data_IF_141608867042
#
_entry.id   IF_141608867042
#
_cell.length_a   1.000
_cell.length_b   1.000
_cell.length_c   1.000
_cell.angle_alpha   90.00
_cell.angle_beta   90.00
_cell.angle_gamma   90.00
#
_symmetry.space_group_name_H-M   'P 1'
#
loop_
_entity.id
_entity.type
_entity.pdbx_description
1 polymer ?
#
# COMPACT_ATOMS: atom_id res chain seq x y z
N UNK A 1 5.52 33.62 -2.69
CA UNK A 1 6.24 32.23 -2.39
C UNK A 1 6.10 31.59 -3.80
N UNK A 2 7.92 31.07 -3.57
CA UNK A 2 8.22 30.38 -4.59
C UNK A 2 7.13 29.00 -4.63
N UNK A 3 7.31 27.96 -5.04
CA UNK A 3 6.81 26.72 -5.13
C UNK A 3 7.52 25.85 -4.23
N UNK A 4 8.84 26.10 -3.97
CA UNK A 4 9.93 25.25 -3.14
C UNK A 4 9.49 25.98 -1.89
N UNK A 5 9.00 27.02 -1.59
CA UNK A 5 8.69 27.83 0.13
C UNK A 5 7.48 27.06 0.40
N UNK A 6 6.77 26.36 -0.13
CA UNK A 6 5.69 25.46 -0.18
C UNK A 6 5.82 24.08 0.08
N UNK A 7 6.79 23.31 -0.36
CA UNK A 7 7.61 22.29 -0.45
C UNK A 7 7.93 21.87 0.85
N UNK A 8 9.10 23.17 1.21
CA UNK A 8 9.72 22.78 2.39
C UNK A 8 9.00 23.30 3.72
N UNK A 9 7.87 23.93 3.87
CA UNK A 9 6.75 24.58 4.93
C UNK A 9 6.60 22.95 4.74
N UNK A 10 5.96 22.17 4.13
CA UNK A 10 5.56 21.07 4.08
C UNK A 10 6.77 19.95 4.55
N UNK A 11 7.64 19.65 4.35
CA UNK A 11 8.67 19.24 5.19
C UNK A 11 8.91 19.32 6.32
N UNK A 12 9.21 20.42 6.75
CA UNK A 12 9.07 20.98 7.87
C UNK A 12 7.97 20.72 9.02
N UNK A 13 6.94 20.89 8.66
CA UNK A 13 5.77 20.12 9.34
C UNK A 13 5.40 18.89 9.29
N UNK A 14 5.95 17.86 8.50
CA UNK A 14 5.77 16.51 8.60
C UNK A 14 6.84 16.40 9.69
N UNK A 15 8.52 17.07 9.34
CA UNK A 15 9.74 16.53 10.09
C UNK A 15 9.46 16.69 11.31
N UNK A 16 8.48 17.49 11.82
CA UNK A 16 7.98 17.96 13.60
C UNK A 16 6.76 17.10 14.35
N UNK A 17 6.96 15.70 13.78
CA UNK A 17 5.76 14.95 13.95
C UNK A 17 4.88 15.04 14.05
N UNK A 18 4.11 16.29 13.41
CA UNK A 18 2.69 16.95 13.73
C UNK A 18 1.94 15.65 12.42
N UNK A 19 0.51 15.15 12.67
CA UNK A 19 -0.04 14.18 12.10
C UNK A 19 -0.45 14.94 10.65
N UNK A 20 -0.32 14.55 9.92
CA UNK A 20 -0.30 14.68 8.55
C UNK A 20 -1.81 15.38 8.02
N UNK A 21 -2.69 15.31 8.29
CA UNK A 21 -4.09 15.76 8.22
C UNK A 21 -3.54 17.06 8.86
N UNK A 22 -3.36 17.23 9.83
CA UNK A 22 -3.18 18.50 10.79
C UNK A 22 -2.13 19.29 9.42
N UNK A 23 -0.74 18.95 9.40
CA UNK A 23 0.10 19.07 8.65
C UNK A 23 -0.73 19.65 6.91
N UNK A 24 -1.41 18.86 6.36
CA UNK A 24 -2.39 19.48 5.33
C UNK A 24 -3.18 20.31 5.54
N UNK A 25 -3.93 20.41 6.80
CA UNK A 25 -5.19 21.52 6.78
C UNK A 25 -4.23 22.64 7.17
N UNK A 26 -3.33 22.89 8.00
CA UNK A 26 -2.44 24.16 8.59
C UNK A 26 -1.94 25.03 7.60
N UNK A 27 -1.42 24.09 6.72
CA UNK A 27 -0.74 24.53 5.25
C UNK A 27 -1.87 25.48 4.50
N UNK A 28 -2.77 24.50 4.33
CA UNK A 28 -4.00 25.21 3.31
C UNK A 28 -4.75 26.04 4.04
N UNK A 29 -4.78 26.38 5.64
CA UNK A 29 -5.16 27.97 5.87
C UNK A 29 -4.23 28.69 5.89
N UNK A 30 -3.05 28.46 5.68
CA UNK A 30 -2.00 29.32 6.19
C UNK A 30 -1.92 29.79 4.73
N UNK A 31 -1.92 29.18 3.68
CA UNK A 31 -1.36 29.85 2.40
C UNK A 31 -3.01 30.62 1.83
N UNK A 32 -4.20 29.77 2.34
CA UNK A 32 -5.39 30.51 1.83
C UNK A 32 -5.15 32.08 2.80
N UNK A 33 -4.69 32.81 3.99
CA UNK A 33 -4.86 33.37 4.90
C UNK A 33 -3.69 34.92 3.97
N UNK A 34 -2.11 34.09 3.83
CA UNK A 34 -1.60 34.25 2.95
C UNK A 34 -1.43 35.35 1.59
N UNK A 35 -2.24 34.10 0.82
CA UNK A 35 -2.19 34.76 -0.46
C UNK A 35 -3.26 35.29 -1.11
N UNK A 36 -4.52 34.65 -0.56
CA UNK A 36 -6.10 34.67 -1.09
C UNK A 36 -6.52 35.82 0.02
N UNK A 37 -5.82 36.35 1.27
CA UNK A 37 -7.14 36.88 2.33
C UNK A 37 -8.04 35.94 3.29
N UNK A 38 -7.63 34.51 2.90
CA UNK A 38 -8.76 34.15 3.36
C UNK A 38 -10.07 33.61 2.91
N UNK A 39 -9.97 34.13 1.69
CA UNK A 39 -11.56 33.63 0.73
C UNK A 39 -11.89 32.47 0.21
N UNK A 40 -10.82 31.72 0.30
CA UNK A 40 -11.17 30.18 -0.08
C UNK A 40 -11.68 29.27 0.78
N UNK A 41 -11.53 29.90 2.75
CA UNK A 41 -11.91 29.61 3.82
C UNK A 41 -13.61 29.04 3.93
N UNK A 42 -14.57 30.01 3.51
CA UNK A 42 -15.83 29.96 3.60
C UNK A 42 -16.34 28.66 2.58
N UNK A 43 -15.67 28.24 1.42
CA UNK A 43 -16.15 27.47 0.55
C UNK A 43 -15.70 25.81 0.84
N UNK A 44 -14.90 25.81 2.05
CA UNK A 44 -14.23 24.42 2.73
C UNK A 44 -15.65 24.06 2.76
N UNK A 45 -16.84 24.12 3.48
CA UNK A 45 -17.94 23.04 3.51
C UNK A 45 -18.21 23.36 2.28
N UNK A 46 -18.78 23.55 1.42
CA UNK A 46 -18.91 23.16 0.06
C UNK A 46 -18.38 22.20 -0.49
N UNK A 47 -16.92 22.35 -0.39
CA UNK A 47 -15.66 21.40 -0.48
C UNK A 47 -15.57 20.11 -0.12
N UNK A 48 -16.09 20.25 0.94
CA UNK A 48 -16.42 19.01 1.41
C UNK A 48 -17.47 18.17 1.20
N UNK A 49 -18.62 19.21 0.98
CA UNK A 49 -19.77 18.61 0.59
C UNK A 49 -20.29 17.73 -0.12
N UNK A 50 -19.65 18.18 -1.17
CA UNK A 50 -19.23 17.75 -2.67
C UNK A 50 -18.46 16.72 -2.92
N UNK A 51 -16.94 16.49 -2.34
CA UNK A 51 -16.44 15.48 -2.39
C UNK A 51 -16.74 13.84 -1.53
N UNK A 52 -17.22 14.34 -0.35
CA UNK A 52 -18.07 13.76 0.18
C UNK A 52 -18.96 12.63 -0.51
N UNK A 53 -19.72 13.14 -1.41
CA UNK A 53 -21.38 12.17 -2.37
C UNK A 53 -19.95 11.26 -3.30
N UNK A 54 -19.22 11.96 -3.31
CA UNK A 54 -18.14 10.99 -4.56
C UNK A 54 -18.27 9.38 -4.10
N UNK A 55 -19.45 8.22 -4.81
CA UNK A 55 -19.54 7.27 -4.43
C UNK A 55 -18.33 6.21 -4.22
N UNK A 56 -17.41 6.55 -4.79
CA UNK A 56 -15.65 5.69 -4.91
C UNK A 56 -15.73 5.64 -3.32
N UNK A 57 -15.68 6.65 -2.68
CA UNK A 57 -15.28 7.04 -1.26
C UNK A 57 -15.81 6.05 -0.22
N UNK A 58 -16.87 5.30 -0.61
CA UNK A 58 -17.56 4.00 -0.06
C UNK A 58 -16.51 2.87 -0.07
N UNK A 59 -15.80 2.06 -1.54
CA UNK A 59 -14.88 1.28 -1.40
C UNK A 59 -14.42 1.30 -0.41
N UNK A 60 -13.81 2.42 -0.29
CA UNK A 60 -12.21 2.56 1.10
C UNK A 60 -13.22 1.78 2.66
N UNK A 61 -13.48 2.56 3.15
CA UNK A 61 -14.24 1.71 4.56
C UNK A 61 -14.98 0.04 4.09
N UNK A 62 -15.38 -0.28 3.04
CA UNK A 62 -15.44 -1.84 2.50
C UNK A 62 -14.67 -2.55 2.10
N UNK A 63 -13.50 -1.99 1.63
CA UNK A 63 -12.11 -3.01 1.51
C UNK A 63 -11.41 -3.18 2.55
N UNK A 64 -11.75 -2.01 3.86
CA UNK A 64 -10.88 -2.04 5.10
C UNK A 64 -11.13 -2.88 5.93
N UNK A 65 -12.64 -2.92 5.95
CA UNK A 65 -13.50 -3.82 6.46
C UNK A 65 -13.52 -5.37 6.10
N UNK A 66 -13.60 -5.47 4.80
CA UNK A 66 -13.10 -6.65 4.26
C UNK A 66 -12.10 -7.19 4.44
N UNK A 67 -10.76 -6.30 4.66
CA UNK A 67 -9.36 -6.89 5.34
C UNK A 67 -9.74 -6.71 6.96
N UNK A 68 -10.11 -6.10 7.62
CA UNK A 68 -10.39 -6.72 9.03
C UNK A 68 -10.93 -8.19 9.63
N UNK A 69 -12.10 -8.69 8.43
CA UNK A 69 -12.52 -9.65 8.42
C UNK A 69 -11.86 -10.50 8.20
N UNK A 70 -11.31 -11.09 7.70
CA UNK A 70 -10.48 -11.70 7.06
C UNK A 70 -8.94 -11.94 7.96
N UNK A 71 -8.73 -10.90 8.45
CA UNK A 71 -7.74 -10.72 9.36
C UNK A 71 -7.89 -11.54 10.67
N UNK A 72 -9.10 -11.07 11.46
CA UNK A 72 -9.27 -11.90 12.25
C UNK A 72 -10.19 -13.17 11.78
N UNK A 73 -10.40 -13.63 11.49
CA UNK A 73 -11.42 -15.40 11.02
C UNK A 73 -9.61 -16.43 11.13
N UNK A 74 -8.80 -15.68 11.26
CA UNK A 74 -7.64 -16.55 11.64
C UNK A 74 -6.90 -17.34 10.11
N UNK A 75 -7.82 -16.45 8.79
CA UNK A 75 -7.43 -17.44 7.73
C UNK A 75 -5.69 -17.31 7.65
N UNK A 76 -5.36 -16.21 7.77
CA UNK A 76 -4.03 -16.06 7.70
C UNK A 76 -3.00 -17.26 8.16
N UNK A 77 -2.95 -17.69 9.06
CA UNK A 77 -2.49 -18.41 9.85
C UNK A 77 -2.79 -20.03 8.89
N UNK A 78 -3.75 -20.51 8.60
CA UNK A 78 -3.85 -21.96 7.54
C UNK A 78 -3.37 -21.75 6.43
N UNK A 79 -3.29 -20.46 5.42
CA UNK A 79 -3.23 -20.44 4.42
C UNK A 79 -1.77 -20.35 4.15
N UNK A 80 -0.85 -19.67 5.03
CA UNK A 80 0.76 -19.35 5.61
C UNK A 80 1.04 -21.10 5.49
N UNK A 81 0.61 -21.69 6.36
CA UNK A 81 0.94 -23.45 6.53
C UNK A 81 0.78 -24.22 5.81
N UNK A 82 -0.25 -23.83 4.09
CA UNK A 82 -0.67 -24.01 3.20
C UNK A 82 0.60 -23.35 2.15
N UNK A 83 0.74 -22.36 2.17
CA UNK A 83 2.10 -21.90 1.48
C UNK A 83 3.21 -22.51 1.25
N UNK A 84 3.41 -22.76 2.44
CA UNK A 84 4.93 -23.44 3.07
C UNK A 84 4.72 -24.62 2.58
N UNK A 85 4.09 -25.21 2.46
CA UNK A 85 3.87 -26.90 1.57
C UNK A 85 4.29 -26.77 0.34
N UNK A 86 4.04 -25.62 -0.42
CA UNK A 86 4.21 -25.54 -2.13
C UNK A 86 5.51 -24.77 -2.27
N UNK A 87 6.17 -23.83 -1.35
CA UNK A 87 7.08 -23.15 -1.57
C UNK A 87 8.60 -23.40 -0.94
N UNK A 88 8.47 -24.28 0.23
CA UNK A 88 9.24 -24.59 0.53
C UNK A 88 10.84 -24.89 0.33
N UNK A 89 10.20 -25.81 -0.69
CA UNK A 89 11.18 -26.60 -1.76
C UNK A 89 12.32 -25.62 -2.46
N UNK A 90 12.28 -24.73 -2.64
CA UNK A 90 12.90 -23.15 -3.14
C UNK A 90 13.95 -23.07 -2.38
N UNK A 91 15.46 -22.86 -2.60
CA UNK A 91 16.12 -21.81 -1.61
C UNK A 91 16.06 -21.18 -0.82
N UNK A 92 16.23 -21.04 0.34
CA UNK A 92 15.49 -19.60 0.87
C UNK A 92 14.57 -20.32 1.83
N UNK A 93 13.57 -21.11 1.51
CA UNK A 93 12.68 -22.19 2.22
C UNK A 93 11.16 -21.19 2.77
N UNK A 94 11.06 -20.80 4.05
CA UNK A 94 9.54 -20.03 4.23
C UNK A 94 10.18 -18.87 4.05
N UNK A 95 11.12 -18.24 3.83
CA UNK A 95 11.20 -16.90 3.14
C UNK A 95 10.11 -16.63 1.73
N UNK A 96 10.32 -17.86 0.73
CA UNK A 96 9.40 -17.70 -0.19
C UNK A 96 8.12 -17.82 0.16
N UNK A 97 7.92 -18.68 1.30
CA UNK A 97 6.11 -18.54 1.91
C UNK A 97 5.87 -16.92 2.26
N UNK A 98 7.01 -16.62 2.62
CA UNK A 98 6.53 -15.13 3.30
C UNK A 98 5.83 -14.52 2.47
N UNK A 99 7.01 -14.02 0.97
CA UNK A 99 6.52 -13.22 0.38
C UNK A 99 5.24 -14.17 -0.58
N UNK A 100 5.08 -15.54 -0.55
CA UNK A 100 3.70 -15.74 -1.67
C UNK A 100 2.30 -15.80 -0.27
N UNK A 101 2.77 -15.44 0.96
CA UNK A 101 1.53 -15.43 1.89
C UNK A 101 0.86 -13.63 1.87
N UNK A 102 1.92 -13.06 1.40
CA UNK A 102 1.99 -11.40 1.36
C UNK A 102 1.17 -11.05 -0.13
N UNK A 103 1.74 -11.38 -0.90
CA UNK A 103 0.87 -11.94 -1.94
C UNK A 103 -0.46 -11.86 -2.21
N UNK A 104 -0.77 -13.15 -1.99
CA UNK A 104 -2.18 -13.89 -1.51
C UNK A 104 -2.88 -13.32 -0.67
N UNK A 105 -2.39 -12.74 0.93
CA UNK A 105 -3.12 -12.00 1.25
C UNK A 105 -3.17 -10.35 1.20
N UNK A 106 -2.38 -9.62 0.27
CA UNK A 106 -2.54 -8.51 0.02
C UNK A 106 -3.88 -8.25 -1.29
N UNK A 107 -3.86 -9.25 -1.89
CA UNK A 107 -5.23 -9.61 -2.70
C UNK A 107 -6.48 -9.64 -1.77
N UNK A 108 -6.44 -9.75 -0.97
CA UNK A 108 -7.72 -9.79 0.38
C UNK A 108 -7.43 -8.56 0.98
N UNK A 109 -6.60 -7.88 1.91
CA UNK A 109 -6.46 -6.83 2.36
C UNK A 109 -6.18 -5.18 1.76
N UNK A 110 -5.88 -5.57 0.70
CA UNK A 110 -5.40 -3.87 0.33
C UNK A 110 -4.81 -2.81 1.11
N UNK A 111 -3.66 -3.89 2.24
CA UNK A 111 -3.29 -3.01 2.80
C UNK A 111 -1.92 -3.59 2.81
N UNK A 112 -0.61 -2.81 3.14
CA UNK A 112 0.48 -2.99 3.08
C UNK A 112 0.87 -3.35 5.12
N UNK A 113 0.40 -2.67 5.38
CA UNK A 113 0.57 -2.65 6.79
C UNK A 113 0.13 -3.84 7.42
N UNK A 114 -0.97 -4.34 7.15
CA UNK A 114 -2.35 -5.28 7.63
C UNK A 114 -1.56 -6.44 7.04
N UNK A 115 -1.19 -6.22 5.94
CA UNK A 115 -0.39 -7.62 5.42
C UNK A 115 1.13 -8.28 5.57
N UNK A 116 2.19 -7.19 6.22
CA UNK A 116 3.14 -7.15 7.17
C UNK A 116 2.79 -7.65 8.18
N UNK A 117 1.97 -7.18 9.37
CA UNK A 117 1.67 -7.61 10.60
C UNK A 117 1.13 -9.16 10.63
N UNK A 118 0.22 -9.37 9.92
CA UNK A 118 -0.37 -10.58 9.81
C UNK A 118 0.42 -11.41 9.30
N UNK A 119 0.97 -11.78 8.51
CA UNK A 119 1.66 -12.91 8.13
C UNK A 119 2.79 -12.86 8.70
N UNK A 120 3.60 -11.86 9.54
CA UNK A 120 5.06 -11.61 10.02
C UNK A 120 4.36 -12.29 11.05
N UNK A 121 3.48 -11.69 11.70
CA UNK A 121 3.26 -12.65 13.44
C UNK A 121 3.12 -13.92 13.24
N UNK A 122 2.41 -14.48 12.22
CA UNK A 122 2.56 -16.26 11.87
C UNK A 122 3.57 -16.63 11.67
N UNK A 123 4.43 -15.95 10.77
CA UNK A 123 6.03 -16.30 10.19
C UNK A 123 6.87 -16.09 11.38
N UNK A 124 7.29 -14.75 11.81
CA UNK A 124 8.31 -14.55 13.27
C UNK A 124 8.66 -15.99 13.74
N UNK A 125 7.80 -16.49 14.81
CA UNK A 125 7.92 -17.98 15.38
C UNK A 125 9.12 -18.53 14.32
N UNK A 126 8.80 -19.08 13.25
CA UNK A 126 9.37 -19.84 12.48
C UNK A 126 11.51 -19.65 12.28
N UNK A 127 11.74 -18.38 12.30
CA UNK A 127 12.98 -18.01 12.65
C UNK A 127 13.56 -18.60 12.95
N UNK A 128 13.55 -18.85 14.35
CA UNK A 128 14.50 -19.08 16.02
C UNK A 128 14.51 -21.29 15.97
N UNK A 129 12.95 -21.27 15.17
CA UNK A 129 12.76 -22.94 15.16
C UNK A 129 13.45 -23.60 14.28
N UNK A 130 13.78 -22.47 13.19
CA UNK A 130 14.64 -23.52 12.23
C UNK A 130 15.81 -22.32 11.92
N UNK A 131 16.33 -22.07 12.40
CA UNK A 131 17.70 -21.08 12.55
C UNK A 131 18.17 -20.82 10.96
N UNK A 132 16.86 -19.57 10.97
CA UNK A 132 17.13 -18.78 9.54
C UNK A 132 17.67 -17.73 9.92
N UNK A 133 18.20 -17.00 8.53
CA UNK A 133 19.19 -15.40 9.20
C UNK A 133 17.94 -14.69 9.14
N UNK A 134 17.91 -13.93 10.53
CA UNK A 134 16.66 -13.16 11.23
C UNK A 134 16.55 -12.05 10.25
N UNK A 135 18.04 -11.31 9.92
CA UNK A 135 17.70 -9.98 8.94
C UNK A 135 17.11 -10.32 7.34
N UNK A 136 17.62 -10.99 6.76
CA UNK A 136 17.07 -11.72 5.55
C UNK A 136 15.88 -12.60 5.52
N UNK A 137 15.29 -12.55 6.55
CA UNK A 137 13.77 -13.05 6.83
C UNK A 137 12.81 -12.02 7.28
N UNK A 138 13.28 -10.77 8.35
CA UNK A 138 12.26 -9.98 8.56
C UNK A 138 12.13 -9.21 7.62
N UNK A 139 13.57 -8.82 6.50
CA UNK A 139 13.46 -8.20 5.31
C UNK A 139 12.45 -8.60 4.46
N UNK A 140 12.72 -9.97 4.45
CA UNK A 140 11.53 -10.80 3.38
C UNK A 140 10.22 -10.77 3.56
N UNK A 141 10.10 -10.28 4.85
CA UNK A 141 8.67 -10.17 5.65
C UNK A 141 8.23 -8.79 5.12
N UNK A 142 8.75 -7.47 5.31
CA UNK A 142 8.89 -6.12 5.07
C UNK A 142 8.47 -5.69 3.85
N UNK A 143 9.28 -6.20 3.09
CA UNK A 143 9.70 -6.27 1.43
C UNK A 143 7.86 -6.99 0.85
N UNK A 144 7.69 -8.57 1.43
CA UNK A 144 6.49 -8.79 1.19
C UNK A 144 5.32 -8.03 1.29
N UNK A 145 5.19 -7.56 2.28
CA UNK A 145 4.46 -6.80 2.66
C UNK A 145 3.53 -5.58 1.89
N UNK A 146 4.65 -4.99 1.46
CA UNK A 146 4.29 -4.43 0.46
C UNK A 146 3.65 -4.15 -0.61
N UNK A 147 3.39 -5.42 -1.25
CA UNK A 147 2.70 -5.88 -2.23
C UNK A 147 0.80 -5.30 -1.89
N UNK A 148 0.80 -5.76 -0.79
CA UNK A 148 -0.42 -5.30 -0.37
C UNK A 148 -1.16 -3.15 -0.76
N UNK A 149 -0.40 -3.07 -1.64
CA UNK A 149 -0.65 -1.30 -2.17
C UNK A 149 -1.18 -1.60 -3.95
N UNK A 150 -0.35 -2.43 -4.29
CA UNK A 150 0.09 -3.23 -5.20
C UNK A 150 -1.06 -4.01 -6.16
N UNK A 151 -0.87 -4.96 -5.46
CA UNK A 151 -2.30 -6.37 -5.97
C UNK A 151 -3.41 -5.79 -5.70
N UNK A 152 -4.33 -6.05 -6.62
CA UNK A 152 -5.41 -5.74 -6.40
C UNK A 152 -6.28 -7.22 -5.21
N UNK A 153 -7.49 -6.17 -4.59
CA UNK A 153 -7.71 -4.80 -4.76
C UNK A 153 -7.03 -3.97 -3.55
N UNK A 154 -6.54 -2.98 -4.10
CA UNK A 154 -5.80 -1.69 -3.33
C UNK A 154 -6.86 -0.39 -3.21
N UNK A 155 -6.25 -0.38 -1.84
CA UNK A 155 -7.00 1.35 -1.57
C UNK A 155 -6.47 2.62 -2.06
N UNK A 156 -4.52 2.01 -2.27
CA UNK A 156 -3.91 3.34 -2.88
C UNK A 156 -4.67 3.37 -4.46
N UNK A 157 -4.81 2.21 -5.04
CA UNK A 157 -5.11 2.46 -6.37
C UNK A 157 -6.52 3.00 -6.63
N UNK A 158 -7.77 3.07 -5.59
CA UNK A 158 -9.06 3.66 -5.53
C UNK A 158 -8.64 5.49 -5.34
N UNK A 159 -8.05 5.37 -4.30
CA UNK A 159 -7.55 6.78 -3.85
C UNK A 159 -6.50 7.76 -4.82
N UNK A 160 -5.79 6.88 -5.80
CA UNK A 160 -5.41 7.43 -6.72
C UNK A 160 -5.94 8.17 -8.16
N UNK A 161 -7.07 7.05 -8.22
CA UNK A 161 -8.01 6.87 -9.38
C UNK A 161 -9.34 8.35 -8.91
N UNK A 162 -9.64 7.95 -7.82
CA UNK A 162 -10.61 9.59 -7.16
C UNK A 162 -9.33 10.74 -7.35
N UNK A 163 -8.17 10.62 -7.01
CA UNK A 163 -7.64 12.21 -7.51
C UNK A 163 -7.15 12.47 -9.00
N UNK A 164 -7.20 11.47 -9.76
CA UNK A 164 -6.96 11.89 -11.30
C UNK A 164 -7.68 11.24 -12.25
N UNK A 165 -9.40 11.38 -11.68
CA UNK A 165 -10.39 10.65 -12.47
C UNK A 165 -9.68 9.81 -13.03
N UNK A 166 -9.28 8.94 -12.92
CA UNK A 166 -8.94 7.67 -13.53
C UNK A 166 -9.67 5.86 -13.22
N UNK A 167 -9.58 5.37 -14.45
CA UNK A 167 -10.70 4.42 -14.05
C UNK A 167 -9.90 3.12 -13.12
N UNK A 168 -10.78 2.72 -11.87
CA UNK A 168 -10.09 2.26 -10.98
C UNK A 168 -10.35 0.65 -11.59
N UNK A 169 -11.20 0.24 -12.16
CA UNK A 169 -11.07 -1.39 -12.78
C UNK A 169 -9.65 -1.21 -13.91
N UNK A 170 -9.10 -0.45 -14.65
CA UNK A 170 -8.12 -0.48 -15.48
C UNK A 170 -6.95 -0.25 -14.62
N UNK A 171 -6.73 0.66 -13.09
CA UNK A 171 -6.08 0.68 -12.58
C UNK A 171 -5.24 -0.86 -12.15
N UNK A 172 -6.99 -1.54 -11.46
CA UNK A 172 -6.65 -2.74 -11.00
C UNK A 172 -6.02 -3.91 -12.10
N UNK A 173 -6.51 -3.90 -13.39
CA UNK A 173 -6.05 -4.57 -14.03
C UNK A 173 -4.21 -4.57 -14.38
N UNK A 174 -3.87 -3.37 -14.21
CA UNK A 174 -2.73 -2.76 -14.66
C UNK A 174 -1.34 -3.23 -13.75
N UNK A 175 -2.03 -3.34 -11.69
CA UNK A 175 -1.35 -3.54 -11.21
C UNK A 175 -0.89 -5.06 -10.78
N UNK A 176 -1.84 -5.87 -11.92
CA UNK A 176 -2.25 -7.36 -11.46
C UNK A 176 0.07 -8.23 -11.97
N UNK A 177 -0.06 -7.50 -13.23
CA UNK A 177 1.35 -7.98 -13.72
C UNK A 177 2.34 -7.59 -12.73
N UNK A 178 2.57 -6.29 -12.77
CA UNK A 178 3.34 -5.57 -11.99
C UNK A 178 3.70 -5.90 -10.64
N UNK A 179 2.55 -6.68 -9.85
CA UNK A 179 3.08 -7.10 -8.53
C UNK A 179 3.07 -8.72 -8.59
N UNK A 180 2.89 -9.40 -9.78
CA UNK A 180 3.75 -10.72 -10.11
C UNK A 180 5.10 -10.72 -10.67
N UNK A 181 5.47 -9.37 -11.38
CA UNK A 181 7.04 -9.36 -11.61
C UNK A 181 7.60 -8.92 -9.72
N UNK A 182 7.10 -8.21 -9.14
CA UNK A 182 7.60 -8.17 -8.25
C UNK A 182 7.93 -8.56 -7.45
N UNK A 183 6.47 -9.60 -7.23
CA UNK A 183 6.61 -10.50 -5.87
C UNK A 183 8.02 -12.20 -6.70
N UNK A 184 7.93 -11.88 -7.82
CA UNK A 184 8.81 -12.88 -8.64
C UNK A 184 10.17 -12.01 -8.10
N UNK A 185 10.82 -10.93 -8.15
CA UNK A 185 11.49 -10.82 -8.12
C UNK A 185 12.41 -10.69 -6.49
N UNK A 186 11.45 -10.46 -5.61
CA UNK A 186 11.84 -10.46 -4.38
C UNK A 186 11.85 -11.57 -4.21
N UNK A 187 11.05 -13.09 -4.42
CA UNK A 187 11.84 -14.33 -4.41
C UNK A 187 13.34 -14.81 -5.28
N UNK A 188 13.47 -14.00 -6.11
CA UNK A 188 14.77 -14.46 -6.79
C UNK A 188 15.63 -13.67 -5.93
N UNK A 189 15.34 -12.57 -4.91
CA UNK A 189 16.42 -12.04 -4.27
C UNK A 189 16.78 -13.38 -3.04
N UNK A 190 15.79 -13.89 -2.60
CA UNK A 190 15.94 -15.03 -1.93
C UNK A 190 16.65 -15.92 -2.26
N UNK A 191 16.59 -16.21 -3.42
CA UNK A 191 17.11 -17.42 -4.17
C UNK A 191 18.45 -16.96 -4.05
N UNK A 192 18.72 -16.09 -5.16
CA UNK A 192 20.24 -15.40 -4.78
C UNK A 192 20.87 -15.72 -3.60
N UNK A 193 20.17 -14.96 -2.46
CA UNK A 193 20.96 -14.37 -1.75
C UNK A 193 21.56 -15.95 -0.40
N UNK A 194 20.35 -17.06 -1.10
CA UNK A 194 20.53 -18.22 -0.56
C UNK A 194 21.31 -19.01 -1.22
N UNK A 195 21.59 -19.16 -2.41
CA UNK A 195 22.37 -19.72 -3.01
C UNK A 195 24.07 -19.30 -3.19
N UNK A 196 24.26 -18.08 -2.49
CA UNK A 196 25.43 -17.62 -2.57
C UNK A 196 26.02 -17.78 -0.96
N UNK A 197 24.50 -17.63 0.24
CA UNK A 197 24.81 -18.51 1.67
C UNK A 197 23.68 -19.12 1.88
N UNK A 198 23.85 -20.61 1.65
CA UNK A 198 23.05 -21.58 2.14
C UNK A 198 22.61 -21.40 3.55
N UNK A 199 23.58 -20.81 4.46
CA UNK A 199 23.54 -21.34 6.18
C UNK A 199 22.07 -20.43 6.56
N UNK A 200 21.87 -19.20 5.25
CA UNK A 200 20.61 -18.17 5.55
C UNK A 200 19.49 -19.07 5.38
N UNK A 201 19.17 -19.58 4.33
CA UNK A 201 18.51 -20.37 4.08
C UNK A 201 17.51 -21.05 5.44
N UNK A 202 17.90 -21.30 6.55
CA UNK A 202 17.14 -22.42 8.06
C UNK A 202 17.14 -24.11 7.31
N UNK A 203 16.27 -24.53 8.19
CA UNK A 203 15.62 -26.23 7.82
C UNK A 203 14.90 -26.15 6.88
N UNK A 204 15.65 -27.20 5.80
CA UNK A 204 14.56 -27.37 4.80
C UNK A 204 12.66 -28.04 5.45
N UNK A 205 11.95 -28.00 5.36
CA UNK A 205 10.45 -28.02 5.67
C UNK A 205 10.55 -29.64 4.98
N UNK A 206 10.23 -30.56 5.33
CA UNK A 206 9.99 -31.77 4.55
C UNK A 206 8.87 -32.04 4.08
N UNK A 207 8.34 -31.82 2.92
CA UNK A 207 6.98 -31.81 2.09
C UNK A 207 6.47 -33.14 1.55
N UNK A 208 5.15 -34.00 1.24
CA UNK A 208 4.82 -34.65 0.52
C UNK A 208 4.16 -33.89 -0.06
N UNK A 209 4.16 -34.51 -1.64
CA UNK A 209 2.82 -34.71 -2.57
C UNK A 209 1.25 -34.66 -1.67
N UNK A 210 1.30 -35.36 -0.70
CA UNK A 210 -0.19 -35.46 -0.15
C UNK A 210 -0.28 -34.06 0.87
N UNK A 211 0.52 -33.89 1.54
CA UNK A 211 0.11 -32.72 2.30
C UNK A 211 0.19 -31.54 1.33
N UNK A 212 0.23 -31.29 0.72
CA UNK A 212 0.22 -29.98 -1.05
C UNK A 212 -0.79 -30.17 -1.22
N UNK A 213 -1.70 -31.50 -1.10
CA UNK A 213 -2.99 -31.62 -2.42
C UNK A 213 -3.80 -31.49 -0.85
N UNK A 214 -3.54 -31.82 0.39
CA UNK A 214 -4.29 -31.62 1.79
C UNK A 214 -4.61 -30.25 2.17
N UNK A 215 -3.80 -29.22 1.89
CA UNK A 215 -3.91 -27.98 2.14
C UNK A 215 -4.58 -27.08 1.31
N UNK A 216 -4.66 -27.41 0.03
CA UNK A 216 -5.40 -26.86 -1.02
C UNK A 216 -6.36 -25.80 -0.51
N UNK A 217 -7.28 -26.82 0.23
CA UNK A 217 -8.39 -26.19 0.83
C UNK A 217 -8.24 -24.94 1.57
N UNK A 218 -7.28 -24.84 2.13
CA UNK A 218 -6.72 -23.69 3.19
C UNK A 218 -6.67 -22.55 2.26
N UNK A 219 -6.09 -22.88 0.75
CA UNK A 219 -6.06 -21.95 -0.25
C UNK A 219 -7.13 -21.10 -0.91
N UNK A 220 -8.04 -21.79 -0.89
CA UNK A 220 -9.69 -21.42 -1.62
C UNK A 220 -10.10 -19.85 -0.65
N UNK A 221 -10.21 -19.78 0.24
CA UNK A 221 -10.67 -18.25 1.14
C UNK A 221 -10.45 -17.08 0.63
N UNK A 222 -8.81 -17.29 0.29
CA UNK A 222 -8.55 -15.44 -0.29
C UNK A 222 -8.68 -15.93 -1.64
N UNK A 223 -8.55 -16.48 -2.18
CA UNK A 223 -8.31 -16.81 -3.78
C UNK A 223 -10.31 -16.93 -4.11
N UNK A 224 -11.13 -17.24 -3.71
CA UNK A 224 -12.27 -17.44 -4.00
C UNK A 224 -12.82 -15.61 -3.96
N UNK A 225 -12.15 -15.33 -2.43
CA UNK A 225 -12.59 -13.26 -2.78
C UNK A 225 -12.09 -12.70 -3.66
N UNK A 226 -10.60 -12.74 -4.05
CA UNK A 226 -10.00 -12.25 -4.84
C UNK A 226 -10.80 -12.25 -6.42
N UNK A 227 -11.43 -13.94 -6.45
CA UNK A 227 -11.91 -14.03 -7.46
C UNK A 227 -13.66 -13.22 -7.89
N UNK A 228 -14.18 -13.47 -6.63
CA UNK A 228 -15.52 -12.76 -6.37
C UNK A 228 -15.12 -11.17 -6.49
N UNK A 229 -14.58 -10.52 -5.63
CA UNK A 229 -14.25 -9.05 -6.05
C UNK A 229 -13.42 -8.42 -7.55
N UNK A 230 -12.43 -9.54 -8.10
CA UNK A 230 -11.55 -8.87 -8.52
C UNK A 230 -12.56 -9.31 -10.64
N UNK A 231 -12.98 -10.69 -9.97
CA UNK A 231 -13.96 -11.21 -11.16
C UNK A 231 -15.18 -10.56 -11.24
N UNK A 232 -15.68 -10.39 -10.51
CA UNK A 232 -16.90 -9.36 -10.34
C UNK A 232 -16.96 -7.99 -11.47
N UNK A 233 -15.60 -6.90 -10.92
CA UNK A 233 -15.44 -5.80 -11.47
C UNK A 233 -14.61 -6.19 -13.30
N UNK A 234 -14.27 -7.20 -13.67
CA UNK A 234 -13.95 -7.94 -14.80
C UNK A 234 -15.45 -8.14 -15.55
N UNK A 235 -15.97 -8.86 -15.22
CA UNK A 235 -17.11 -9.38 -15.42
C UNK A 235 -18.17 -8.34 -16.03
N UNK A 236 -18.11 -7.17 -15.46
CA UNK A 236 -18.80 -5.84 -15.95
C UNK A 236 -19.90 -5.91 -14.99
N UNK A 237 -20.34 -6.99 -13.84
CA UNK A 237 -21.26 -7.14 -13.15
C UNK A 237 -21.25 -6.30 -12.27
N UNK A 238 -20.36 -5.52 -11.30
CA UNK A 238 -20.20 -4.70 -10.18
C UNK A 238 -19.24 -3.55 -10.51
N UNK A 239 -18.98 -2.52 -9.91
CA UNK A 239 -18.16 -1.17 -9.47
C UNK A 239 -17.84 -1.90 -8.55
N UNK A 240 -16.21 -0.75 -8.64
CA UNK A 240 -15.77 -0.90 -7.24
C UNK A 240 -16.21 -1.24 -5.72
N UNK A 241 -17.14 -0.72 -5.52
CA UNK A 241 -17.74 -0.54 -4.40
C UNK A 241 -18.60 -1.35 -4.40
N UNK A 242 -19.27 -1.60 -5.21
CA UNK A 242 -20.41 -2.77 -5.25
C UNK A 242 -19.58 -4.00 -5.00
N UNK A 243 -18.62 -4.47 -5.71
CA UNK A 243 -17.63 -5.36 -5.48
C UNK A 243 -16.86 -5.38 -3.90
N UNK A 244 -16.41 -4.39 -3.61
CA UNK A 244 -15.92 -4.11 -2.25
C UNK A 244 -17.38 -5.12 -1.16
N UNK A 245 -18.59 -4.80 -1.50
CA UNK A 245 -19.24 -5.13 -0.55
C UNK A 245 -19.88 -6.32 -0.69
N UNK A 246 -19.81 -7.22 -2.22
CA UNK A 246 -19.22 -8.11 -2.09
C UNK A 246 -18.47 -9.39 -1.75
N UNK A 247 -17.41 -8.57 -1.41
CA UNK A 247 -15.97 -9.39 -0.54
C UNK A 247 -16.71 -8.94 0.98
N UNK A 248 -17.28 -8.07 1.54
CA UNK A 248 -17.61 -8.09 2.84
C UNK A 248 -18.46 -8.99 3.05
N UNK A 249 -19.31 -9.53 2.18
CA UNK A 249 -20.47 -10.35 2.25
C UNK A 249 -19.60 -12.13 2.08
N UNK A 250 -18.79 -11.99 1.15
CA UNK A 250 -18.25 -13.45 1.45
C UNK A 250 -16.99 -13.25 2.55
N UNK A 251 -16.27 -12.71 2.87
CA UNK A 251 -15.31 -12.36 3.97
C UNK A 251 -16.46 -12.80 5.34
N UNK A 252 -17.42 -12.30 5.88
CA UNK A 252 -18.80 -12.91 6.52
C UNK A 252 -19.14 -14.49 6.15
N UNK A 253 -19.22 -14.79 5.27
CA UNK A 253 -19.77 -16.34 5.01
C UNK A 253 -17.83 -17.06 5.28
N UNK A 254 -17.16 -16.56 4.68
CA UNK A 254 -15.93 -17.53 4.88
C UNK A 254 -15.69 -17.69 6.45
N UNK A 255 -16.05 -16.26 7.20
CA UNK A 255 -15.70 -16.60 8.60
C UNK A 255 -16.42 -17.15 9.86
N UNK A 256 -17.87 -17.70 8.82
CA UNK A 256 -18.81 -18.11 9.28
C UNK A 256 -18.38 -20.03 9.09
N UNK A 257 -18.16 -20.19 8.06
CA UNK A 257 -17.26 -21.78 7.34
C UNK A 257 -16.48 -21.81 8.47
N UNK A 258 -15.30 -20.99 8.94
CA UNK A 258 -14.47 -21.16 9.12
C UNK A 258 -14.71 -21.41 10.95
N UNK A 259 -15.90 -20.88 11.44
CA UNK A 259 -16.28 -20.68 13.13
C UNK A 259 -15.44 -19.65 13.51
N UNK A 260 -15.18 -18.89 13.19
CA UNK A 260 -14.37 -17.73 13.83
C UNK A 260 -15.58 -16.62 13.69
N UNK A 261 -16.68 -16.86 12.97
CA UNK A 261 -17.50 -15.60 13.42
C UNK A 261 -17.87 -15.99 14.49
N UNK A 262 -18.19 -14.52 15.37
CA UNK A 262 -18.39 -13.96 16.60
C UNK A 262 -18.89 -12.80 16.72
N UNK A 263 -19.72 -12.48 17.65
CA UNK A 263 -20.30 -10.40 17.75
C UNK A 263 -18.92 -9.71 18.53
N UNK A 264 -18.29 -10.53 18.69
CA UNK A 264 -16.12 -9.90 19.54
C UNK A 264 -15.76 -9.68 18.17
N UNK A 265 -15.78 -10.74 17.25
CA UNK A 265 -14.81 -10.39 15.74
C UNK A 265 -15.39 -9.23 15.29
N UNK A 266 -16.72 -9.42 15.05
CA UNK A 266 -17.50 -8.52 14.06
C UNK A 266 -16.98 -6.84 15.19
N UNK A 267 -17.61 -6.78 16.48
CA UNK A 267 -17.21 -5.46 16.69
C UNK A 267 -15.58 -4.68 16.36
N UNK A 268 -15.08 -5.65 17.66
CA UNK A 268 -13.59 -5.66 16.70
C UNK A 268 -12.94 -5.14 15.71
N UNK A 269 -13.27 -5.85 13.96
CA UNK A 269 -13.41 -5.50 12.68
C UNK A 269 -13.94 -3.95 12.57
N UNK A 270 -15.42 -3.70 12.74
CA UNK A 270 -16.12 -2.68 12.75
C UNK A 270 -15.09 -1.90 13.43
N UNK A 271 -14.43 -1.64 14.44
CA UNK A 271 -13.58 -0.97 15.66
C UNK A 271 -12.54 -0.04 14.41
N UNK A 272 -11.73 -1.38 14.55
CA UNK A 272 -10.57 -1.64 13.34
C UNK A 272 -11.00 -0.36 11.88
N UNK A 273 -11.82 -1.03 11.16
CA UNK A 273 -12.38 -0.24 10.33
C UNK A 273 -12.50 1.27 10.24
N UNK A 274 -13.82 1.27 11.19
CA UNK A 274 -14.14 3.06 11.75
C UNK A 274 -12.61 3.75 12.05
N UNK A 275 -11.73 3.18 12.66
CA UNK A 275 -10.63 4.14 13.00
C UNK A 275 -9.42 4.20 12.00
N UNK A 276 -9.78 3.24 11.23
CA UNK A 276 -8.76 3.66 9.83
C UNK A 276 -9.49 4.54 8.88
N UNK A 277 -10.36 3.76 8.67
CA UNK A 277 -11.56 5.10 7.61
C UNK A 277 -11.16 6.26 8.40
N UNK A 278 -11.88 6.48 9.22
CA UNK A 278 -11.62 7.91 9.86
C UNK A 278 -10.17 8.85 9.88
N UNK A 279 -9.16 8.32 10.14
CA UNK A 279 -7.55 8.68 9.66
C UNK A 279 -7.61 9.20 8.05
N UNK A 280 -7.76 8.08 7.33
CA UNK A 280 -7.44 8.06 5.97
C UNK A 280 -8.68 9.06 5.47
N UNK A 281 -10.14 9.64 5.98
CA UNK A 281 -10.87 10.39 5.35
C UNK A 281 -10.47 11.69 5.99
N UNK A 282 -9.44 11.53 6.98
CA UNK A 282 -9.39 13.19 7.33
C UNK A 282 -8.35 13.55 6.67
N UNK A 283 -7.58 12.75 6.26
CA UNK A 283 -6.31 13.11 5.51
C UNK A 283 -6.82 13.43 3.84
N UNK A 284 -7.60 13.02 3.77
CA UNK A 284 -8.24 12.72 2.26
C UNK A 284 -8.80 14.36 1.82
N UNK A 285 -9.78 14.95 3.07
CA UNK A 285 -10.31 15.59 3.08
C UNK A 285 -9.60 17.03 3.27
N UNK A 286 -8.73 16.51 4.06
CA UNK A 286 -7.36 17.97 4.85
C UNK A 286 -6.46 18.16 3.27
N UNK A 287 -6.22 17.04 2.26
CA UNK A 287 -5.66 17.20 1.04
C UNK A 287 -6.64 18.13 -0.31
N UNK A 288 -7.68 17.52 -0.42
CA UNK A 288 -8.58 18.22 -1.14
C UNK A 288 -8.67 19.56 -0.74
N UNK A 289 -8.50 20.03 0.37
CA UNK A 289 -8.69 21.49 0.63
C UNK A 289 -7.35 22.35 0.21
N UNK A 290 -6.38 21.93 0.81
CA UNK A 290 -4.70 22.17 -0.06
C UNK A 290 -4.77 22.02 -1.82
N UNK A 291 -5.30 21.00 -2.10
CA UNK A 291 -4.96 20.95 -3.61
C UNK A 291 -6.17 22.08 -4.25
N UNK A 292 -7.42 22.24 -4.03
CA UNK A 292 -8.18 23.29 -4.24
C UNK A 292 -7.36 25.08 -3.94
N UNK A 293 -6.66 25.49 -2.71
CA UNK A 293 -5.82 26.18 -2.42
C UNK A 293 -4.46 26.37 -3.72
N UNK A 294 -3.80 25.20 -3.71
CA UNK A 294 -2.35 25.36 -4.33
C UNK A 294 -3.09 25.52 -5.94
N UNK A 295 -4.51 24.94 -6.75
CA UNK A 295 -5.12 24.85 -7.33
C UNK A 295 -5.46 26.77 -8.06
N UNK A 296 -5.69 27.41 -7.31
CA UNK A 296 -6.24 28.66 -7.08
C UNK A 296 -5.04 29.80 -7.14
N UNK A 297 -4.27 29.29 -6.40
CA UNK A 297 -2.89 29.96 -6.60
C UNK A 297 -2.09 29.49 -7.81
N UNK A 298 -2.64 29.57 -8.89
CA UNK A 298 -1.38 28.79 -9.74
C UNK A 298 -0.37 27.96 -9.95
N UNK A 299 -0.03 26.84 -8.66
CA UNK A 299 1.06 26.26 -8.11
C UNK A 299 1.62 25.31 -9.32
N UNK A 300 0.56 24.90 -9.85
CA UNK A 300 0.69 23.45 -11.30
C UNK A 300 1.35 24.69 -12.50
N UNK A 301 1.07 25.46 -13.02
CA UNK A 301 1.30 26.26 -13.81
C UNK A 301 2.76 26.89 -13.64
N UNK A 302 2.72 27.27 -12.41
CA UNK A 302 4.14 27.31 -11.97
C UNK A 302 5.26 26.61 -12.20
N UNK A 303 4.94 25.09 -11.56
CA UNK A 303 5.81 23.95 -11.60
C UNK A 303 5.87 24.03 -13.35
N UNK A 304 5.07 23.82 -14.04
CA UNK A 304 5.08 23.54 -15.67
C UNK A 304 6.10 24.54 -16.18
N UNK A 305 5.63 25.88 -16.19
CA UNK A 305 7.02 26.67 -16.65
C UNK A 305 8.16 26.32 -15.74
N UNK A 306 8.60 26.21 -14.71
CA UNK A 306 9.82 25.73 -14.31
C UNK A 306 10.24 24.42 -14.76
N UNK A 307 9.95 23.93 -14.88
CA UNK A 307 10.28 22.66 -15.63
C UNK A 307 10.63 22.37 -17.22
N UNK A 308 9.97 23.61 -18.14
CA UNK A 308 9.81 23.65 -19.73
C UNK A 308 11.16 24.60 -19.39
N UNK A 309 11.08 25.81 -18.18
CA UNK A 309 12.81 26.68 -18.25
C UNK A 309 13.71 25.66 -17.96
N UNK A 310 14.09 24.76 -17.49
CA UNK A 310 14.51 23.70 -17.17
C UNK A 310 15.05 22.61 -18.02
N UNK A 311 14.61 22.87 -19.60
CA UNK A 311 14.77 22.19 -20.93
C UNK A 311 14.91 20.60 -21.00
N UNK A 312 14.00 20.20 -19.77
CA UNK A 312 14.31 18.47 -19.46
C UNK A 312 13.69 18.12 -20.17
N UNK A 313 13.80 16.64 -21.20
CA UNK A 313 12.90 15.92 -22.01
C UNK A 313 12.11 15.02 -21.20
N UNK A 314 11.15 14.56 -21.95
CA UNK A 314 10.09 13.38 -20.86
C UNK A 314 10.55 12.93 -20.17
N UNK A 315 11.60 11.90 -20.46
CA UNK A 315 12.76 11.13 -19.89
C UNK A 315 13.26 11.19 -18.53
N UNK A 316 13.70 12.59 -18.96
CA UNK A 316 14.38 12.88 -17.44
C UNK A 316 13.80 13.75 -16.53
N UNK A 317 12.51 14.30 -17.20
CA UNK A 317 11.01 14.97 -15.98
C UNK A 317 10.52 13.95 -15.06
N UNK A 318 10.46 12.34 -15.58
CA UNK A 318 10.35 11.80 -15.33
C UNK A 318 11.34 10.76 -13.91
N UNK A 319 12.49 10.87 -14.62
CA UNK A 319 13.37 10.40 -13.71
C UNK A 319 13.81 11.17 -12.20
N UNK A 320 13.42 12.80 -12.43
CA UNK A 320 13.19 13.86 -11.53
C UNK A 320 12.17 13.53 -10.29
N UNK A 321 11.14 12.79 -11.04
CA UNK A 321 10.03 12.46 -10.43
C UNK A 321 10.30 11.18 -9.46
N UNK A 322 10.87 10.27 -10.02
CA UNK A 322 11.46 9.29 -9.42
C UNK A 322 11.91 9.29 -8.29
N UNK A 323 13.38 9.93 -8.14
CA UNK A 323 14.34 10.43 -7.26
C UNK A 323 13.59 11.53 -6.26
N UNK A 324 12.14 12.34 -6.64
CA UNK A 324 12.11 13.16 -5.46
C UNK A 324 10.95 12.29 -4.71
N UNK A 325 9.88 11.55 -5.38
CA UNK A 325 9.17 10.42 -4.83
C UNK A 325 10.18 9.28 -3.83
N UNK A 326 11.77 8.69 -4.13
CA UNK A 326 12.17 8.22 -3.51
C UNK A 326 12.48 8.72 -2.19
N UNK A 327 13.15 10.44 -2.22
CA UNK A 327 13.30 11.12 -1.13
C UNK A 327 12.47 11.22 -0.62
N UNK A 328 11.22 12.02 -0.54
CA UNK A 328 10.00 11.56 -0.02
C UNK A 328 9.21 10.85 0.86
N UNK A 329 9.51 9.29 0.38
CA UNK A 329 9.48 8.25 1.05
C UNK A 329 10.28 7.82 1.95
N UNK A 330 11.14 8.17 2.01
CA UNK A 330 11.81 7.95 3.40
C UNK A 330 11.45 8.91 4.41
N UNK A 331 10.42 9.53 4.12
CA UNK A 331 10.24 10.79 5.11
C UNK A 331 8.03 10.32 5.55
N UNK A 332 8.09 10.24 4.18
CA UNK A 332 6.56 10.28 4.26
C UNK A 332 5.57 8.70 4.02
N UNK A 333 4.45 8.68 4.33
CA UNK A 333 3.46 7.61 4.57
C UNK A 333 3.09 7.99 3.47
N UNK A 334 2.56 6.69 2.36
CA UNK A 334 2.61 6.29 1.46
C UNK A 334 1.41 6.98 0.65
N UNK A 335 -0.56 7.18 1.44
CA UNK A 335 -1.09 7.67 1.26
C UNK A 335 -1.08 8.76 1.64
N UNK A 336 -0.30 9.42 2.86
CA UNK A 336 0.03 11.27 2.88
C UNK A 336 0.81 11.73 1.16
N UNK A 337 2.29 10.81 1.05
CA UNK A 337 2.73 11.30 0.10
C UNK A 337 1.68 11.26 -1.01
N UNK A 338 0.67 10.59 -1.33
CA UNK A 338 0.18 10.63 -2.66
C UNK A 338 -0.94 11.50 -2.65
N UNK A 339 -1.74 11.89 -1.52
CA UNK A 339 -2.65 12.69 -1.64
C UNK A 339 -1.85 14.22 -1.89
N UNK A 340 -0.69 14.27 -1.09
CA UNK A 340 -0.02 16.03 -1.20
C UNK A 340 0.60 16.00 -2.26
N UNK A 341 0.95 15.02 -3.17
CA UNK A 341 1.82 15.35 -4.21
C UNK A 341 1.37 14.98 -5.59
N UNK A 342 0.13 13.62 -6.21
CA UNK A 342 -0.12 13.58 -7.07
C UNK A 342 -1.22 14.65 -7.51
N UNK A 343 -1.50 15.23 -7.51
CA UNK A 343 -2.82 16.41 -7.61
C UNK A 343 -1.51 17.57 -8.28
N UNK A 344 -0.40 17.88 -8.12
CA UNK A 344 0.52 18.17 -8.12
C UNK A 344 1.35 18.06 -9.68
N UNK A 345 2.22 16.76 -9.38
CA UNK A 345 2.77 16.08 -10.25
C UNK A 345 2.19 15.25 -11.35
N UNK A 346 1.09 14.74 -11.64
CA UNK A 346 -0.01 14.18 -12.49
C UNK A 346 -0.28 15.31 -13.42
N UNK A 347 -0.93 16.51 -13.31
CA UNK A 347 -0.80 17.12 -13.87
C UNK A 347 0.63 17.60 -15.21
N UNK A 348 1.60 17.52 -14.03
CA UNK A 348 2.94 17.83 -15.15
C UNK A 348 3.19 16.40 -15.88
N UNK A 349 3.06 15.12 -15.71
CA UNK A 349 3.43 13.91 -16.42
C UNK A 349 2.45 14.20 -17.52
N UNK A 350 1.28 14.46 -17.47
CA UNK A 350 -0.09 14.26 -18.30
C UNK A 350 0.57 15.52 -19.10
N UNK A 351 1.33 16.51 -19.03
CA UNK A 351 1.58 17.48 -20.13
C UNK A 351 2.73 18.03 -20.73
N UNK A 352 4.00 16.70 -20.42
CA UNK A 352 4.79 16.01 -21.14
C UNK A 352 4.13 15.36 -22.94
N UNK A 353 3.22 14.95 -23.06
CA UNK A 353 2.49 14.93 -24.06
C UNK A 353 3.16 13.87 -24.68
N UNK A 354 3.25 12.73 -23.58
CA UNK A 354 4.29 11.35 -24.22
C UNK A 354 2.73 9.96 -24.30
N UNK A 355 2.52 9.55 -25.55
CA UNK A 355 1.48 8.67 -25.48
C UNK A 355 1.10 7.55 -24.53
N UNK A 356 2.79 7.03 -24.26
CA UNK A 356 3.38 5.95 -23.67
C UNK A 356 2.85 6.62 -21.65
N UNK A 357 2.90 7.37 -21.29
CA UNK A 357 2.81 8.03 -20.31
C UNK A 357 1.52 8.08 -19.82
N UNK A 358 0.46 7.36 -20.29
CA UNK A 358 -1.13 7.51 -19.33
C UNK A 358 -1.32 7.58 -18.10
N UNK A 359 -2.44 7.93 -17.95
CA UNK A 359 -2.67 7.65 -16.49
C UNK A 359 -2.70 7.10 -15.59
N UNK A 360 -3.00 5.31 -16.13
CA UNK A 360 -2.81 4.49 -15.40
C UNK A 360 -1.53 3.81 -15.75
N UNK A 361 -0.49 4.15 -16.27
CA UNK A 361 0.68 4.09 -16.36
C UNK A 361 0.94 4.88 -15.13
N UNK A 362 1.09 5.98 -14.79
CA UNK A 362 1.57 7.43 -13.65
C UNK A 362 1.08 6.41 -12.50
N UNK A 363 -0.20 5.97 -12.48
CA UNK A 363 -0.58 5.25 -11.30
C UNK A 363 0.32 3.98 -10.88
N UNK A 364 0.47 3.42 -11.96
CA UNK A 364 1.43 1.98 -11.15
C UNK A 364 2.70 2.29 -10.72
N UNK A 365 3.19 3.31 -11.52
CA UNK A 365 4.31 4.16 -11.26
C UNK A 365 4.60 4.47 -9.64
N UNK A 366 3.85 5.46 -9.71
CA UNK A 366 3.51 6.04 -7.99
C UNK A 366 3.62 4.91 -7.12
N UNK A 367 2.33 3.72 -7.42
CA UNK A 367 2.61 2.74 -6.48
C UNK A 367 3.31 1.94 -6.25
N UNK A 368 4.55 1.75 -7.37
CA UNK A 368 5.88 0.79 -6.92
C UNK A 368 6.68 1.85 -6.59
N UNK A 369 6.97 3.26 -6.42
CA UNK A 369 7.88 3.92 -5.68
C UNK A 369 7.23 3.98 -4.18
N UNK A 370 5.67 3.97 -4.18
CA UNK A 370 5.47 4.08 -3.05
C UNK A 370 5.61 2.42 -1.95
N UNK A 371 5.97 1.34 -2.77
CA UNK A 371 6.41 0.51 -2.19
C UNK A 371 7.94 0.61 -1.55
N UNK A 372 8.30 0.84 -2.42
CA UNK A 372 9.91 1.17 -2.59
C UNK A 372 10.13 2.01 -1.08
N UNK A 373 9.34 3.21 -0.91
CA UNK A 373 8.63 3.86 0.10
C UNK A 373 8.91 3.58 1.40
N UNK A 374 8.11 1.92 1.25
CA UNK A 374 7.36 1.67 2.80
C UNK A 374 8.98 0.64 3.52
N UNK A 375 9.54 0.08 2.49
CA UNK A 375 11.05 -0.13 2.98
C UNK A 375 12.37 0.33 2.94
N UNK A 376 11.94 1.50 2.74
CA UNK A 376 13.01 2.83 2.70
C UNK A 376 13.67 3.53 3.84
N UNK A 377 14.58 2.98 4.79
CA UNK A 377 14.98 3.91 6.29
C UNK A 377 15.12 5.43 5.77
N UNK A 378 14.48 6.30 6.59
CA UNK A 378 14.61 6.37 7.74
C UNK A 378 13.35 5.68 8.53
N UNK A 379 12.30 6.34 7.98
CA UNK A 379 11.24 5.62 8.60
C UNK A 379 10.40 4.36 7.88
N UNK A 380 10.11 4.36 6.74
CA UNK A 380 9.55 2.44 6.17
C UNK A 380 8.75 2.04 7.06
N UNK A 381 7.66 2.37 7.02
CA UNK A 381 6.49 2.68 7.92
C UNK A 381 6.16 0.33 7.82
N UNK A 382 6.28 -0.37 7.08
CA UNK A 382 6.69 -2.02 6.73
C UNK A 382 7.55 -2.22 7.82
N UNK A 383 9.24 -1.21 8.12
CA UNK A 383 10.23 -2.26 8.68
C UNK A 383 9.78 -1.57 9.87
N UNK A 384 8.80 -0.26 10.90
CA UNK A 384 8.53 -0.93 11.65
C UNK A 384 7.38 -1.62 12.56
N UNK A 385 6.68 -1.80 11.42
CA UNK A 385 5.65 -2.89 11.30
C UNK A 385 6.18 -4.12 11.88
N UNK A 386 6.90 -4.41 11.28
CA UNK A 386 8.17 -6.11 11.26
C UNK A 386 9.00 -6.13 12.31
N UNK A 387 9.35 -4.64 12.90
CA UNK A 387 10.12 -4.40 14.24
C UNK A 387 9.14 -4.68 15.11
N UNK A 388 7.87 -4.27 15.04
CA UNK A 388 7.00 -4.13 16.13
C UNK A 388 6.41 -5.69 16.46
N UNK A 389 6.47 -6.51 15.70
CA UNK A 389 6.12 -7.60 15.44
C UNK A 389 7.25 -8.81 16.67
N UNK A 390 8.41 -8.53 16.68
CA UNK A 390 9.68 -8.90 17.03
C UNK A 390 9.16 -8.99 18.73
N UNK A 391 8.81 -10.33 19.11
CA UNK A 391 8.65 -10.86 20.74
C UNK A 391 9.65 -10.62 21.64
N UNK A 392 11.13 -10.50 21.26
CA UNK A 392 12.20 -10.89 22.02
C UNK A 392 13.16 -9.67 22.03
N UNK A 393 12.74 -8.58 21.11
CA UNK A 393 13.12 -7.43 20.97
C UNK A 393 14.27 -7.52 19.88
N UNK A 394 15.52 -6.81 20.14
CA UNK A 394 16.16 -6.33 18.67
C UNK A 394 16.40 -5.17 18.00
N UNK A 395 17.54 -5.00 17.22
CA UNK A 395 17.69 -3.38 16.78
C UNK A 395 16.50 -3.29 15.44
N UNK A 396 16.14 -2.00 15.25
CA UNK A 396 15.57 -2.14 14.03
C UNK A 396 16.06 -1.52 12.64
N UNK A 397 17.71 -1.85 12.59
CA UNK A 397 18.87 -1.90 11.87
C UNK A 397 18.45 -3.28 11.58
N UNK A 398 18.39 -4.14 12.04
CA UNK A 398 18.49 -5.73 11.37
C UNK A 398 17.20 -5.49 10.31
N UNK A 399 16.28 -5.39 10.70
CA UNK A 399 14.81 -5.27 9.67
C UNK A 399 14.87 -4.36 8.39
N UNK A 400 15.99 -3.43 8.70
CA UNK A 400 16.37 -2.11 8.02
C UNK A 400 17.24 -2.99 6.76
N UNK A 401 18.44 -3.37 7.25
CA UNK A 401 19.51 -3.94 6.34
C UNK A 401 19.19 -5.20 6.08
N UNK A 402 18.32 -6.05 6.71
CA UNK A 402 17.33 -6.85 5.99
C UNK A 402 16.65 -6.76 4.84
N UNK A 403 16.45 -5.31 4.65
CA UNK A 403 15.18 -4.98 3.65
C UNK A 403 16.02 -4.62 2.30
N UNK A 404 17.25 -3.97 2.70
CA UNK A 404 18.19 -3.18 1.34
C UNK A 404 18.15 -4.43 0.18
N UNK A 405 18.51 -5.52 0.48
CA UNK A 405 18.37 -6.64 -0.72
C UNK A 405 16.97 -6.48 -1.67
N UNK A 406 16.17 -5.93 -1.30
CA UNK A 406 14.47 -5.89 -1.65
C UNK A 406 14.56 -4.48 -2.47
N UNK A 407 15.16 -3.67 -2.37
CA UNK A 407 15.24 -2.19 -2.69
C UNK A 407 15.86 -2.59 -4.24
#
# INVERSE_FOLDING_TARGET
MTPFAIIIGLLILVLSAVPVAAVLGILSFVLDNIHMGGVLTPALAEIYWDKSKEFILVAVPMFILLGEIMLRAGIASRMYAAVIQWLSWLPGGLMHANIGSCTIFAASSGSSVATAATVGTVAYPEIEARGYNERLFLGSLAAGGTLGILVPPSINLIIYGLLTDTSVPELYLAGIIPGIILSSLFMLTIVVACMYRPSWGGEKVKTSWGDRIRCLPDLLPPIVLFTAVVGSIYGGVATPTEAASIGVCMAIIIAALFKSLNIKMLKEAFEGTMRTTAMIMLIVFAAIFLNFVLGMMGITQAMLNFIRDLGLTPVQTVLLIIVFYLFLGMFMETLSMMLTTVPIVFPIVMALGVPEFSDVWFGILITLLMEAALITPPIGVNLYVVHGIRMRGGHFNDVAIGAIPFL
#
